data_IF_627843533431
#
_entry.id   IF_627843533431
#
_cell.length_a   1.000
_cell.length_b   1.000
_cell.length_c   1.000
_cell.angle_alpha   90.00
_cell.angle_beta   90.00
_cell.angle_gamma   90.00
#
_symmetry.space_group_name_H-M   'P 1'
#
loop_
_entity.id
_entity.type
_entity.pdbx_description
1 polymer ?
#
# COMPACT_ATOMS: atom_id res chain seq x y z
N UNK A 1 10.07 -3.26 -28.78
CA UNK A 1 9.69 -3.32 -28.29
C UNK A 1 9.73 -3.12 -27.26
N UNK A 2 9.63 -3.38 -26.42
CA UNK A 2 9.79 -3.04 -26.14
C UNK A 2 9.13 -2.75 -24.87
N UNK A 3 9.70 -3.00 -23.99
CA UNK A 3 9.05 -3.45 -23.83
C UNK A 3 9.32 -2.57 -21.91
N UNK A 4 8.57 -2.13 -21.67
CA UNK A 4 8.21 -1.47 -20.67
C UNK A 4 6.86 -2.16 -20.15
N UNK A 5 7.12 -3.14 -19.60
CA UNK A 5 6.12 -4.33 -19.26
C UNK A 5 6.11 -3.89 -17.83
N UNK A 6 5.11 -3.84 -17.36
CA UNK A 6 4.92 -3.46 -15.45
C UNK A 6 4.44 -5.41 -15.40
N UNK A 7 5.48 -5.54 -13.92
CA UNK A 7 4.62 -6.87 -13.79
C UNK A 7 4.36 -6.21 -12.02
N UNK A 8 3.45 -7.40 -11.79
CA UNK A 8 3.56 -7.17 -10.29
C UNK A 8 3.36 -8.62 -9.35
N UNK A 9 3.45 -8.18 -8.52
CA UNK A 9 4.38 -9.34 -7.61
C UNK A 9 3.51 -9.13 -6.13
N UNK A 10 2.53 -10.36 -5.39
CA UNK A 10 2.06 -9.80 -4.31
C UNK A 10 3.03 -10.39 -3.15
N UNK A 11 2.59 -9.36 -2.22
CA UNK A 11 3.96 -9.19 -1.15
C UNK A 11 3.14 -9.93 -0.26
N UNK A 12 2.52 -9.14 0.40
CA UNK A 12 1.60 -9.41 1.45
C UNK A 12 0.51 -8.63 1.78
N UNK A 13 -0.23 -9.28 2.66
CA UNK A 13 -1.51 -8.90 3.24
C UNK A 13 -1.70 -8.84 4.85
N UNK A 14 -1.93 -7.75 5.50
CA UNK A 14 -1.99 -7.51 6.67
C UNK A 14 -3.88 -7.02 7.02
N UNK A 15 -4.05 -7.15 8.53
CA UNK A 15 -5.11 -6.69 8.88
C UNK A 15 -5.16 -6.21 10.00
N UNK A 16 -5.70 -5.08 10.22
CA UNK A 16 -5.39 -4.34 10.99
C UNK A 16 -6.57 -4.43 12.20
N UNK A 17 -6.18 -3.64 13.20
CA UNK A 17 -7.04 -4.11 14.91
C UNK A 17 -8.85 -3.47 14.37
N UNK A 18 -8.66 -2.61 13.49
CA UNK A 18 -10.08 -2.26 13.26
C UNK A 18 -11.10 -3.33 11.65
N UNK A 19 -10.10 -4.97 11.90
CA UNK A 19 -10.55 -5.53 10.62
C UNK A 19 -10.22 -5.40 9.17
N UNK A 20 -9.49 -4.14 8.67
CA UNK A 20 -9.61 -3.56 6.84
C UNK A 20 -8.51 -4.54 6.84
N UNK A 21 -8.58 -5.70 6.08
CA UNK A 21 -7.45 -6.11 4.91
C UNK A 21 -7.28 -5.31 4.49
N UNK A 22 -5.27 -5.18 4.24
CA UNK A 22 -4.41 -4.33 3.56
C UNK A 22 -3.54 -5.57 2.44
N UNK A 23 -3.42 -5.27 0.99
CA UNK A 23 -3.02 -5.98 0.77
C UNK A 23 -2.22 -5.47 -0.26
N UNK A 24 -1.01 -5.30 0.08
CA UNK A 24 0.43 -4.99 -0.71
C UNK A 24 0.76 -5.63 -2.13
N UNK A 25 0.96 -5.16 -2.63
CA UNK A 25 1.62 -5.84 -4.19
C UNK A 25 2.86 -4.87 -4.53
N UNK A 26 3.85 -5.28 -5.11
CA UNK A 26 4.97 -4.78 -5.90
C UNK A 26 4.88 -4.38 -7.07
N UNK A 27 5.05 -3.33 -8.05
CA UNK A 27 5.06 -3.13 -9.43
C UNK A 27 6.41 -2.70 -9.53
N UNK A 28 7.11 -3.60 -10.67
CA UNK A 28 7.95 -3.42 -11.36
C UNK A 28 8.30 -3.46 -13.15
N UNK A 29 9.27 -2.29 -12.65
CA UNK A 29 9.45 -2.04 -14.64
C UNK A 29 10.64 -2.49 -14.84
N UNK A 30 11.02 -3.11 -15.86
CA UNK A 30 12.22 -3.58 -16.63
C UNK A 30 12.61 -4.16 -15.70
N UNK A 31 12.15 -4.91 -14.74
CA UNK A 31 13.19 -5.51 -13.74
C UNK A 31 13.28 -4.61 -11.98
N UNK A 32 13.23 -3.65 -12.22
CA UNK A 32 13.47 -2.51 -10.88
C UNK A 32 11.70 -2.36 -10.59
N UNK A 33 11.77 -2.03 -8.83
CA UNK A 33 10.89 -1.81 -8.43
C UNK A 33 10.26 -0.31 -9.16
N UNK A 34 8.91 0.22 -9.42
CA UNK A 34 8.63 1.11 -9.79
C UNK A 34 7.94 1.75 -8.52
N UNK A 35 7.18 1.42 -7.96
CA UNK A 35 5.82 1.76 -7.17
C UNK A 35 5.69 0.22 -6.37
N UNK A 36 4.59 0.46 -5.16
CA UNK A 36 3.88 -0.01 -4.54
C UNK A 36 2.27 0.13 -4.90
N UNK A 37 1.42 -1.25 -4.77
CA UNK A 37 -0.02 -0.46 -4.88
C UNK A 37 -0.69 -1.01 -3.59
N UNK A 38 -1.62 -0.87 -2.91
CA UNK A 38 -2.05 -0.88 -2.00
C UNK A 38 -3.32 -0.62 -1.85
N UNK A 39 -4.16 -1.93 -1.58
CA UNK A 39 -5.28 -1.86 -1.63
C UNK A 39 -5.89 -2.36 -0.21
N UNK A 40 -6.87 -1.90 0.34
CA UNK A 40 -7.96 -1.45 1.59
C UNK A 40 -9.28 -2.40 1.71
N UNK A 41 -9.60 -3.27 2.08
CA UNK A 41 -10.94 -3.58 1.78
C UNK A 41 -11.44 -3.62 3.05
N UNK A 42 -12.26 -3.37 3.25
CA UNK A 42 -13.67 -3.32 4.21
C UNK A 42 -14.93 -4.00 4.02
N UNK A 43 -16.07 -4.38 4.53
CA UNK A 43 -16.83 -4.95 4.34
C UNK A 43 -17.92 -4.66 2.84
N UNK A 44 -17.79 -3.15 3.31
CA UNK A 44 -18.72 -2.50 2.62
C UNK A 44 -17.76 -1.92 1.52
N UNK A 45 -16.60 -1.33 1.21
CA UNK A 45 -15.72 -0.56 0.79
C UNK A 45 -14.29 -0.91 0.48
N UNK A 46 -13.84 -0.38 -0.75
CA UNK A 46 -12.66 -0.63 -0.74
C UNK A 46 -12.06 0.79 -1.07
N UNK A 47 -10.68 0.83 -1.30
CA UNK A 47 -9.64 1.93 -1.32
C UNK A 47 -8.02 1.48 -2.26
N UNK A 48 -7.67 1.93 -3.14
CA UNK A 48 -6.50 2.08 -3.43
C UNK A 48 -5.42 2.98 -4.04
N UNK A 49 -4.17 2.77 -2.77
CA UNK A 49 -3.53 3.85 -3.00
C UNK A 49 -2.35 3.46 -3.45
N UNK A 50 -1.13 4.39 -3.54
CA UNK A 50 0.29 4.20 -4.54
C UNK A 50 0.86 4.95 -3.70
N UNK A 51 2.11 4.37 -3.54
CA UNK A 51 3.45 4.37 -2.89
C UNK A 51 4.80 4.65 -3.90
N UNK A 52 5.86 5.36 -3.59
CA UNK A 52 6.66 5.19 -4.49
C UNK A 52 7.45 4.13 -4.08
N UNK A 53 8.65 3.88 -5.53
CA UNK A 53 9.72 2.89 -4.82
C UNK A 53 10.26 2.41 -3.70
N UNK A 54 10.44 2.96 -3.01
CA UNK A 54 10.82 2.59 -1.20
C UNK A 54 9.54 2.61 -0.32
N UNK A 55 8.86 2.83 -0.64
CA UNK A 55 7.34 2.56 -0.04
C UNK A 55 6.83 3.84 0.64
N UNK A 56 7.01 4.59 0.37
CA UNK A 56 7.04 5.84 1.14
C UNK A 56 5.64 6.61 0.52
N UNK A 57 5.01 6.96 0.95
CA UNK A 57 3.82 8.22 0.87
C UNK A 57 4.24 9.61 0.22
N UNK A 58 3.70 9.61 -0.87
CA UNK A 58 3.93 10.89 -2.16
C UNK A 58 3.56 11.85 -2.05
N UNK A 59 3.23 12.96 -2.49
CA UNK A 59 2.40 13.87 -2.64
C UNK A 59 1.04 13.30 -3.48
N UNK A 60 1.01 12.53 -4.56
CA UNK A 60 0.06 12.03 -5.13
C UNK A 60 -0.90 11.06 -4.23
N UNK A 61 0.05 10.21 -3.59
CA UNK A 61 -0.93 9.83 -2.33
C UNK A 61 -1.89 10.16 -1.82
N UNK A 62 -1.11 11.36 -1.29
CA UNK A 62 -2.31 12.02 -0.46
C UNK A 62 -3.44 13.11 -1.28
N UNK A 63 -2.86 13.59 -2.43
CA UNK A 63 -3.75 14.25 -3.23
C UNK A 63 -5.12 13.00 -4.02
N UNK A 64 -4.55 11.57 -3.93
CA UNK A 64 -5.78 10.99 -4.31
C UNK A 64 -6.64 10.67 -3.13
N UNK A 65 -6.33 10.71 -1.81
CA UNK A 65 -6.99 10.63 -0.69
C UNK A 65 -7.95 11.68 -0.71
N UNK A 66 -7.75 12.71 -0.72
CA UNK A 66 -8.04 14.24 -0.78
C UNK A 66 -8.98 14.25 -2.00
N UNK A 67 -8.84 13.69 -2.84
CA UNK A 67 -10.03 13.31 -4.35
C UNK A 67 -10.86 12.28 -3.49
N UNK A 68 -10.56 11.46 -2.56
CA UNK A 68 -11.75 10.96 -2.32
C UNK A 68 -12.44 11.04 -0.95
N UNK A 69 -12.85 11.87 -0.13
CA UNK A 69 -13.35 12.13 0.56
C UNK A 69 -14.25 11.54 1.46
N UNK A 70 -14.69 10.82 1.05
CA UNK A 70 -16.11 9.53 1.34
C UNK A 70 -14.95 8.50 2.14
N UNK A 71 -13.42 8.50 1.96
CA UNK A 71 -12.45 7.62 2.63
C UNK A 71 -12.38 8.36 4.01
N UNK A 72 -12.29 9.69 4.56
CA UNK A 72 -12.42 10.22 5.31
C UNK A 72 -12.82 9.58 6.52
N UNK A 73 -12.69 9.47 7.68
CA UNK A 73 -13.46 8.96 8.44
C UNK A 73 -14.37 7.66 8.61
N UNK A 74 -13.74 6.93 7.80
CA UNK A 74 -14.30 5.53 7.43
C UNK A 74 -13.00 4.80 8.18
N UNK A 75 -13.48 3.09 8.46
CA UNK A 75 -12.52 2.05 8.76
C UNK A 75 -11.05 2.31 7.66
N UNK A 76 -11.55 2.15 6.46
CA UNK A 76 -10.09 1.90 5.33
C UNK A 76 -9.15 3.17 5.83
N UNK A 77 -9.90 4.75 6.23
CA UNK A 77 -8.66 5.94 6.50
C UNK A 77 -8.54 5.32 7.81
N UNK A 78 -8.94 5.33 9.04
CA UNK A 78 -8.60 4.43 10.25
C UNK A 78 -7.23 3.00 9.97
N UNK A 79 -7.52 2.63 9.13
CA UNK A 79 -6.45 1.18 8.89
C UNK A 79 -5.32 1.90 8.17
N UNK A 80 -5.31 3.07 7.39
CA UNK A 80 -4.70 3.29 6.51
C UNK A 80 -3.61 4.31 7.79
N UNK A 81 -4.27 5.20 8.61
CA UNK A 81 -3.30 5.47 9.68
C UNK A 81 -2.95 5.14 10.64
N UNK A 82 -3.13 3.61 11.07
CA UNK A 82 -2.64 2.61 11.76
C UNK A 82 -0.98 2.18 11.16
N UNK A 83 -1.31 1.59 9.94
CA UNK A 83 -0.17 1.50 9.04
C UNK A 83 0.60 2.68 9.07
N UNK A 84 0.39 4.19 8.96
CA UNK A 84 1.22 4.99 8.90
C UNK A 84 1.77 5.33 10.30
N UNK A 85 1.08 5.18 11.17
CA UNK A 85 2.09 5.11 12.98
C UNK A 85 3.11 4.03 12.61
N UNK A 86 2.84 2.89 12.59
CA UNK A 86 3.80 2.23 12.72
C UNK A 86 4.03 1.54 13.78
N UNK A 87 3.03 1.50 14.37
CA UNK A 87 3.04 0.93 16.35
C UNK A 87 2.47 -0.40 16.25
N UNK A 88 1.24 -1.21 15.04
CA UNK A 88 0.72 -2.04 15.63
C UNK A 88 1.65 -3.45 14.98
N UNK A 89 0.95 -4.56 15.26
CA UNK A 89 2.13 -5.84 14.50
C UNK A 89 1.74 -5.66 13.30
N UNK A 90 0.40 -5.34 12.92
CA UNK A 90 -0.04 -5.12 10.86
C UNK A 90 1.12 -4.25 10.54
N UNK A 91 1.26 -2.99 11.20
CA UNK A 91 2.00 -1.77 10.35
C UNK A 91 3.37 -2.23 10.56
N UNK A 92 3.99 -2.90 11.50
CA UNK A 92 5.40 -3.52 11.14
C UNK A 92 5.33 -4.62 10.20
N UNK A 93 4.18 -5.71 10.18
CA UNK A 93 4.61 -6.63 9.40
C UNK A 93 4.74 -5.79 7.64
N UNK A 94 3.51 -4.97 7.35
CA UNK A 94 3.70 -4.40 6.32
C UNK A 94 5.06 -3.56 5.91
N UNK A 95 5.76 -2.65 7.07
CA UNK A 95 7.07 -2.21 7.12
C UNK A 95 8.13 -3.44 6.38
N UNK A 96 8.00 -4.20 7.42
CA UNK A 96 9.39 -5.12 7.20
C UNK A 96 8.77 -6.06 5.54
N UNK A 97 7.38 -6.15 5.14
CA UNK A 97 7.67 -6.67 3.55
C UNK A 97 8.21 -5.59 2.74
N UNK A 98 7.80 -3.94 2.89
CA UNK A 98 8.32 -3.66 2.05
C UNK A 98 9.64 -3.31 2.10
N UNK A 99 10.38 -3.44 3.49
CA UNK A 99 11.78 -3.03 3.32
C UNK A 99 12.13 -4.71 2.72
N UNK A 100 11.84 -5.58 3.00
CA UNK A 100 12.11 -7.18 2.34
C UNK A 100 12.37 -6.74 0.71
N UNK A 101 11.28 -6.94 0.62
CA UNK A 101 11.31 -6.32 -1.43
C UNK A 101 12.21 -5.37 -1.43
N UNK A 102 12.62 -4.01 -1.08
CA UNK A 102 13.36 -3.41 -1.72
C UNK A 102 14.59 -3.77 -1.38
N UNK A 103 15.08 -4.41 0.22
CA UNK A 103 16.78 -5.07 -0.37
C UNK A 103 16.84 -6.23 -1.31
N UNK A 104 15.64 -6.76 -1.50
CA UNK A 104 16.46 -7.84 -2.56
C UNK A 104 17.03 -7.41 -3.41
N UNK A 105 17.05 -6.68 -4.11
CA UNK A 105 17.74 -6.28 -5.50
C UNK A 105 18.99 -6.95 -5.98
#
# INVERSE_FOLDING_TARGET
MKDTEVKSEYVCTVITSNGVEIELTALYLEGMINSFNVKLYDEDMSAELWLDAEGNETPDTFSELDSFPEYRDTPLDDAWQEIVDGRSDAAMKFEDAIWEVTRRK
#
